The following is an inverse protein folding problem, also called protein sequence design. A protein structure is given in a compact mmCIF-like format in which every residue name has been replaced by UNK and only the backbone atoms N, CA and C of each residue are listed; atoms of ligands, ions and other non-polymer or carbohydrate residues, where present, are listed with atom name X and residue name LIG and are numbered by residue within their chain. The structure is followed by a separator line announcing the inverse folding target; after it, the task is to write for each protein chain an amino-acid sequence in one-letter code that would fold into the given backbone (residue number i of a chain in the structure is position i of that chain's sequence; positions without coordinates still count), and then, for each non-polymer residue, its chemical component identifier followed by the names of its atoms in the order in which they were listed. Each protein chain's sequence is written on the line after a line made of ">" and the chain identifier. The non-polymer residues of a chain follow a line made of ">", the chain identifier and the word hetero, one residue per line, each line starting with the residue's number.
data_IF_917153453149
#
_entry.id   IF_917153453149
#
_cell.length_a   1.000
_cell.length_b   1.000
_cell.length_c   1.000
_cell.angle_alpha   90.00
_cell.angle_beta   90.00
_cell.angle_gamma   90.00
#
_symmetry.space_group_name_H-M   'P 1'
#
loop_
_entity.id
_entity.type
_entity.pdbx_description
1 polymer ?
#
# COMPACT_ATOMS: atom_id res chain seq x y z
N UNK A 1 -44.58 -1.68 9.97
CA UNK A 1 -44.14 -2.87 9.15
C UNK A 1 -42.97 -3.00 8.98
N UNK A 2 -41.95 -3.83 9.42
CA UNK A 2 -40.92 -4.08 9.28
C UNK A 2 -40.65 -4.78 7.62
N UNK A 3 -39.36 -4.63 6.77
CA UNK A 3 -38.55 -5.07 6.09
C UNK A 3 -37.40 -4.49 5.63
N UNK A 4 -36.24 -4.56 6.59
CA UNK A 4 -35.00 -4.67 6.40
C UNK A 4 -34.55 -5.58 5.60
N UNK A 5 -33.82 -5.41 4.30
CA UNK A 5 -33.26 -6.26 3.77
C UNK A 5 -31.80 -6.16 3.46
N UNK A 6 -31.11 -6.76 4.63
CA UNK A 6 -29.92 -6.76 4.01
C UNK A 6 -29.08 -7.43 5.00
N UNK A 7 -28.61 -9.28 5.18
CA UNK A 7 -29.22 -10.12 6.55
C UNK A 7 -27.09 -9.95 6.51
N UNK A 8 -26.37 -9.53 5.63
CA UNK A 8 -25.29 -10.04 5.62
C UNK A 8 -23.80 -8.93 5.62
N UNK A 9 -24.54 -7.43 5.66
CA UNK A 9 -23.94 -6.18 5.46
C UNK A 9 -23.00 -6.38 6.94
N UNK A 10 -21.90 -6.93 7.10
CA UNK A 10 -20.75 -5.92 8.21
C UNK A 10 -20.31 -4.89 8.23
N UNK A 11 -21.05 -3.96 9.24
CA UNK A 11 -20.92 -2.81 9.48
C UNK A 11 -19.61 -2.02 10.06
N UNK A 12 -18.77 -1.63 8.88
CA UNK A 12 -17.10 -1.75 9.20
C UNK A 12 -16.81 -0.63 9.93
N UNK A 13 -17.61 0.41 9.78
CA UNK A 13 -17.70 1.80 10.49
C UNK A 13 -18.09 1.57 12.13
N UNK A 14 -19.04 0.01 12.38
CA UNK A 14 -19.40 0.26 14.11
C UNK A 14 -17.73 -0.24 14.53
N UNK A 15 -17.36 -0.84 14.14
CA UNK A 15 -15.57 -1.50 14.25
C UNK A 15 -14.75 -0.61 15.25
N UNK A 16 -14.95 0.67 15.58
CA UNK A 16 -14.75 1.86 15.92
C UNK A 16 -12.77 2.02 15.56
N UNK A 17 -12.64 1.85 14.01
CA UNK A 17 -11.69 1.66 13.47
C UNK A 17 -11.28 3.01 13.46
N UNK A 18 -10.82 4.40 14.40
CA UNK A 18 -9.77 5.16 14.28
C UNK A 18 -9.49 4.88 13.27
N UNK A 19 -9.17 5.83 11.77
CA UNK A 19 -8.73 6.17 10.28
C UNK A 19 -7.29 6.24 11.27
N UNK A 20 -6.02 5.23 11.72
CA UNK A 20 -5.16 5.90 11.80
C UNK A 20 -4.63 6.76 10.27
N UNK A 21 -3.90 7.90 10.66
CA UNK A 21 -3.39 8.52 9.96
C UNK A 21 -1.89 7.91 9.78
N UNK A 22 -1.89 7.11 8.60
CA UNK A 22 -0.70 6.43 9.08
C UNK A 22 0.19 7.19 7.46
N UNK A 23 1.26 7.67 8.96
CA UNK A 23 2.27 8.56 8.08
C UNK A 23 3.46 7.63 7.64
N UNK A 24 3.94 7.47 6.81
CA UNK A 24 5.26 6.61 6.10
C UNK A 24 6.53 7.24 6.66
N UNK A 25 7.05 8.52 7.00
CA UNK A 25 7.89 8.81 7.18
C UNK A 25 7.91 8.67 8.82
N UNK A 26 7.05 8.52 9.64
CA UNK A 26 7.20 8.06 11.07
C UNK A 26 7.83 6.39 11.43
N UNK A 27 7.34 6.03 10.17
CA UNK A 27 7.99 4.28 10.26
C UNK A 27 9.02 3.53 9.79
N UNK A 28 9.49 2.78 10.62
CA UNK A 28 11.01 1.65 10.60
C UNK A 28 11.00 1.25 9.65
N UNK A 29 11.82 2.07 8.28
CA UNK A 29 12.21 1.11 7.20
C UNK A 29 13.05 -0.08 7.12
N UNK A 30 12.52 -1.24 6.72
CA UNK A 30 12.90 -2.10 6.29
C UNK A 30 13.53 -2.47 5.02
N UNK A 31 13.19 -2.15 3.86
CA UNK A 31 13.92 -1.61 2.67
C UNK A 31 13.88 -0.63 2.25
N UNK A 32 15.05 -0.40 1.63
CA UNK A 32 15.66 0.92 0.92
C UNK A 32 15.87 0.55 0.00
N UNK A 33 15.46 1.52 -1.21
CA UNK A 33 16.07 1.57 -2.33
C UNK A 33 16.41 3.03 -3.10
N UNK A 34 17.46 3.43 -2.82
CA UNK A 34 17.69 4.64 -3.36
C UNK A 34 18.73 4.64 -4.97
N UNK A 35 17.46 5.27 -5.62
CA UNK A 35 18.08 5.75 -7.18
C UNK A 35 18.25 4.38 -7.95
N UNK A 36 17.21 2.94 -7.92
CA UNK A 36 17.61 2.00 -8.64
C UNK A 36 17.39 2.35 -10.18
N UNK A 37 18.00 1.69 -11.16
CA UNK A 37 18.04 1.97 -12.76
C UNK A 37 18.41 0.29 -12.61
N UNK A 38 17.37 -0.25 -13.55
CA UNK A 38 17.29 -1.26 -14.13
C UNK A 38 17.16 -1.51 -15.66
N UNK A 39 18.12 -2.23 -16.07
CA UNK A 39 18.45 -2.60 -17.84
C UNK A 39 18.22 -3.85 -18.34
N UNK A 40 17.22 -4.36 -19.29
CA UNK A 40 17.62 -5.21 -19.87
C UNK A 40 18.00 -5.30 -21.29
N UNK A 41 19.57 -5.61 -21.16
CA UNK A 41 20.35 -5.52 -21.83
C UNK A 41 20.91 -3.84 -22.00
N UNK A 42 20.62 -3.21 -23.24
CA UNK A 42 20.47 -1.61 -23.66
C UNK A 42 19.35 -1.22 -23.63
N UNK A 43 18.37 -1.97 -23.25
CA UNK A 43 17.33 -1.06 -22.48
C UNK A 43 17.08 -0.93 -21.51
N UNK A 44 16.75 0.41 -20.77
CA UNK A 44 16.31 0.65 -19.41
C UNK A 44 14.89 0.47 -19.14
N UNK A 45 14.75 -0.34 -18.26
CA UNK A 45 13.27 -0.38 -17.99
C UNK A 45 12.88 0.49 -16.50
N UNK A 46 13.64 0.29 -15.78
CA UNK A 46 13.85 1.38 -14.97
C UNK A 46 14.61 2.70 -14.43
N UNK A 47 13.78 3.99 -14.33
CA UNK A 47 14.82 5.02 -14.51
C UNK A 47 14.80 5.66 -12.83
N UNK A 48 15.68 5.71 -12.18
CA UNK A 48 16.14 6.59 -10.68
C UNK A 48 14.95 5.93 -9.47
N UNK A 49 14.58 5.50 -9.64
CA UNK A 49 13.25 4.81 -8.60
C UNK A 49 13.82 4.97 -7.25
N UNK A 50 13.57 5.61 -6.40
CA UNK A 50 13.50 5.86 -5.05
C UNK A 50 12.22 5.52 -3.61
N UNK A 51 12.66 4.22 -3.83
CA UNK A 51 11.30 3.39 -2.53
C UNK A 51 11.83 3.34 -0.78
N UNK A 52 11.04 3.87 0.01
CA UNK A 52 11.07 3.12 0.91
C UNK A 52 10.28 2.12 1.58
N UNK A 53 10.74 0.79 2.20
CA UNK A 53 9.24 -0.13 2.62
C UNK A 53 9.48 -0.43 3.58
N UNK A 54 8.25 0.32 4.35
CA UNK A 54 8.44 -0.32 5.97
C UNK A 54 8.19 -1.42 6.32
N UNK A 55 9.19 -1.53 7.75
CA UNK A 55 8.24 -3.12 8.41
C UNK A 55 6.98 -3.25 8.96
N UNK A 56 6.73 -4.15 8.32
CA UNK A 56 5.62 -4.97 8.59
C UNK A 56 4.40 -4.40 8.11
N UNK A 57 4.36 -4.03 7.36
CA UNK A 57 3.62 -3.28 6.40
C UNK A 57 3.71 -4.34 4.64
N UNK A 58 2.09 -4.12 4.32
CA UNK A 58 2.05 -5.03 2.84
C UNK A 58 1.81 -3.55 1.92
N UNK A 59 3.09 -3.86 1.22
CA UNK A 59 3.06 -2.67 0.32
C UNK A 59 2.52 -3.92 -1.22
N UNK A 60 1.98 -3.18 -1.72
CA UNK A 60 1.91 -3.62 -3.34
C UNK A 60 1.80 -2.33 -4.63
N UNK A 61 2.77 -3.23 -5.51
CA UNK A 61 3.11 -2.94 -7.03
C UNK A 61 1.94 -2.99 -7.53
N UNK A 62 1.72 -1.36 -8.12
CA UNK A 62 0.71 -1.74 -8.93
C UNK A 62 1.30 -1.11 -10.24
N UNK A 63 0.75 -1.40 -11.50
CA UNK A 63 1.02 -0.76 -13.05
C UNK A 63 -0.20 -0.95 -13.93
N UNK A 64 0.03 -0.36 -15.14
CA UNK A 64 -0.35 -1.05 -16.29
C UNK A 64 -0.02 -2.02 -16.95
N UNK A 65 -0.72 -2.59 -17.51
CA UNK A 65 0.08 -4.12 -18.31
C UNK A 65 0.43 -3.54 -19.58
#
# INVERSE_FOLDING_TARGET
>A
MQHDSSTHGVNMSALGRSKQSLSLADETVAIEVPGLNLYYGEKQALYDVSLNIPKQRVTAFIGPS
#
